data_IF_134903263292
#
_entry.id   IF_134903263292
#
_cell.length_a   1.000
_cell.length_b   1.000
_cell.length_c   1.000
_cell.angle_alpha   90.00
_cell.angle_beta   90.00
_cell.angle_gamma   90.00
#
_symmetry.space_group_name_H-M   'P 1'
#
loop_
_entity.id
_entity.type
_entity.pdbx_description
1 polymer ?
#
# COMPACT_ATOMS: atom_id res chain seq x y z
N UNK A 1 -11.80 -15.24 7.74
CA UNK A 1 -11.55 -15.13 6.16
C UNK A 1 -10.31 -15.66 5.14
N UNK A 2 -9.76 -16.81 5.96
CA UNK A 2 -8.85 -17.97 5.21
C UNK A 2 -9.60 -18.70 4.45
N UNK A 3 -10.80 -19.04 5.00
CA UNK A 3 -11.74 -19.85 4.00
C UNK A 3 -12.05 -19.17 2.72
N UNK A 4 -12.51 -17.88 2.89
CA UNK A 4 -12.60 -17.13 1.38
C UNK A 4 -11.54 -16.60 0.79
N UNK A 5 -10.26 -16.89 1.15
CA UNK A 5 -8.62 -16.45 0.48
C UNK A 5 -9.06 -18.01 -0.64
N UNK A 6 -9.46 -19.00 0.56
CA UNK A 6 -8.96 -20.28 -0.14
C UNK A 6 -9.58 -20.31 -1.13
N UNK A 7 -11.04 -20.68 -1.14
CA UNK A 7 -11.84 -20.10 -2.45
C UNK A 7 -11.30 -19.45 -3.37
N UNK A 8 -10.89 -17.88 -3.21
CA UNK A 8 -10.56 -16.84 -4.17
C UNK A 8 -9.03 -17.48 -4.52
N UNK A 9 -7.87 -18.11 -3.67
CA UNK A 9 -6.76 -18.59 -4.26
C UNK A 9 -7.21 -19.79 -5.59
N UNK A 10 -8.46 -20.88 -5.22
CA UNK A 10 -8.45 -21.66 -6.21
C UNK A 10 -9.36 -21.41 -7.28
N UNK A 11 -10.39 -19.87 -7.45
CA UNK A 11 -10.38 -18.98 -8.50
C UNK A 11 -9.88 -18.63 -8.89
N UNK A 12 -8.69 -18.16 -8.74
CA UNK A 12 -7.42 -17.36 -9.16
C UNK A 12 -6.43 -18.52 -10.26
N UNK A 13 -6.09 -19.48 -9.44
CA UNK A 13 -5.42 -20.73 -9.99
C UNK A 13 -6.40 -21.38 -10.68
N UNK A 14 -7.60 -21.35 -11.14
CA UNK A 14 -8.20 -21.67 -12.17
C UNK A 14 -7.52 -21.50 -13.62
N UNK A 15 -6.75 -22.46 -13.98
CA UNK A 15 -6.16 -22.13 -15.24
C UNK A 15 -6.39 -23.02 -16.57
N UNK A 16 -6.43 -22.32 -17.64
CA UNK A 16 -6.92 -22.85 -18.83
C UNK A 16 -5.53 -23.87 -19.66
N UNK A 17 -6.47 -24.80 -19.80
CA UNK A 17 -5.95 -25.91 -20.68
C UNK A 17 -5.73 -25.60 -22.59
N UNK A 18 -4.32 -26.44 -23.03
CA UNK A 18 -4.27 -25.89 -24.03
C UNK A 18 -5.46 -26.24 -25.23
N UNK A 19 -5.96 -25.67 -25.69
CA UNK A 19 -6.69 -25.34 -26.79
C UNK A 19 -8.14 -24.95 -26.16
N UNK A 20 -8.06 -24.16 -25.08
CA UNK A 20 -10.25 -23.68 -24.20
C UNK A 20 -9.99 -22.68 -24.76
N UNK A 21 -11.18 -22.55 -25.61
CA UNK A 21 -11.64 -20.86 -25.89
C UNK A 21 -12.81 -20.92 -24.96
N UNK A 22 -12.94 -19.56 -24.95
CA UNK A 22 -14.74 -19.36 -24.56
C UNK A 22 -15.02 -18.22 -25.54
N UNK A 23 -15.86 -18.42 -26.17
CA UNK A 23 -16.46 -17.58 -27.56
C UNK A 23 -15.66 -17.28 -28.27
N UNK A 24 -15.00 -15.94 -28.21
CA UNK A 24 -14.17 -15.55 -29.06
C UNK A 24 -13.05 -14.94 -28.31
N UNK A 25 -12.75 -15.74 -26.82
CA UNK A 25 -11.40 -15.52 -26.30
C UNK A 25 -10.42 -16.89 -26.14
N UNK A 26 -9.50 -16.67 -26.74
CA UNK A 26 -8.27 -17.69 -26.91
C UNK A 26 -7.71 -17.62 -25.70
N UNK A 27 -7.42 -18.17 -24.37
CA UNK A 27 -6.35 -18.29 -23.31
C UNK A 27 -5.19 -18.68 -23.83
N UNK A 28 -4.03 -18.37 -23.36
CA UNK A 28 -3.11 -18.97 -23.47
C UNK A 28 -2.84 -20.04 -22.41
N UNK A 29 -2.31 -21.43 -22.62
CA UNK A 29 -1.81 -22.47 -21.89
C UNK A 29 -1.20 -22.06 -20.42
N UNK A 30 -1.57 -22.70 -19.36
CA UNK A 30 -1.82 -22.14 -17.99
C UNK A 30 -2.01 -20.98 -17.93
N UNK A 31 -2.24 -19.98 -18.74
CA UNK A 31 -3.46 -18.42 -17.95
C UNK A 31 -4.30 -18.77 -16.98
N UNK A 32 -4.56 -17.83 -16.05
CA UNK A 32 -6.04 -17.50 -15.28
C UNK A 32 -7.00 -16.93 -15.56
N UNK A 33 -8.37 -17.78 -15.44
CA UNK A 33 -9.24 -17.75 -16.78
C UNK A 33 -10.12 -16.81 -15.84
N UNK A 34 -10.38 -16.85 -14.60
CA UNK A 34 -10.94 -15.58 -14.15
C UNK A 34 -10.71 -14.35 -14.01
N UNK A 35 -9.44 -13.62 -13.66
CA UNK A 35 -8.82 -12.73 -13.97
C UNK A 35 -9.33 -11.99 -15.29
N UNK A 36 -8.50 -13.08 -16.34
CA UNK A 36 -9.05 -12.41 -17.82
C UNK A 36 -10.35 -12.41 -18.21
N UNK A 37 -11.36 -13.16 -17.47
CA UNK A 37 -13.03 -12.85 -17.56
C UNK A 37 -13.24 -11.82 -17.17
N UNK A 38 -12.62 -11.18 -16.42
CA UNK A 38 -13.05 -10.26 -15.22
C UNK A 38 -12.15 -8.86 -15.89
N UNK A 39 -11.04 -8.87 -16.80
CA UNK A 39 -10.12 -8.14 -17.36
C UNK A 39 -10.80 -7.91 -18.75
N UNK A 40 -11.60 -8.78 -19.01
CA UNK A 40 -12.70 -9.08 -20.25
C UNK A 40 -14.15 -8.48 -20.55
N UNK A 41 -14.38 -8.31 -19.17
CA UNK A 41 -15.89 -6.96 -18.65
C UNK A 41 -16.54 -8.70 -18.77
N UNK A 42 -16.50 -9.96 -18.99
CA UNK A 42 -17.18 -11.41 -18.92
C UNK A 42 -17.71 -11.42 -17.53
N UNK A 43 -17.21 -11.06 -16.47
CA UNK A 43 -17.40 -11.15 -15.31
C UNK A 43 -17.01 -10.19 -14.68
N UNK A 44 -18.11 -8.98 -13.93
CA UNK A 44 -18.74 -7.79 -13.94
C UNK A 44 -17.76 -7.31 -12.33
N UNK A 45 -17.37 -8.43 -11.41
CA UNK A 45 -17.08 -8.12 -9.89
C UNK A 45 -16.84 -9.47 -9.30
N UNK A 46 -15.73 -9.86 -8.34
CA UNK A 46 -15.87 -10.75 -7.36
C UNK A 46 -15.45 -10.20 -6.28
N UNK A 47 -16.34 -10.21 -5.13
CA UNK A 47 -15.80 -9.71 -3.44
C UNK A 47 -16.45 -10.91 -2.58
N UNK A 48 -15.73 -10.78 -1.42
CA UNK A 48 -16.15 -11.57 -0.43
C UNK A 48 -17.61 -10.75 0.19
N UNK A 49 -18.36 -12.27 0.98
CA UNK A 49 -18.86 -11.13 1.87
C UNK A 49 -18.60 -11.21 3.07
N UNK A 50 -19.70 -9.49 4.04
CA UNK A 50 -18.86 -9.91 5.50
C UNK A 50 -19.80 -10.78 6.13
N UNK A 51 -18.85 -10.70 7.22
CA UNK A 51 -20.31 -11.83 8.58
C UNK A 51 -20.08 -10.24 9.22
N UNK A 52 -21.88 -9.98 9.66
CA UNK A 52 -21.52 -8.56 10.03
C UNK A 52 -21.33 -9.24 11.59
N UNK A 53 -21.74 -10.41 12.59
CA UNK A 53 -21.50 -10.59 13.52
C UNK A 53 -19.67 -10.51 14.18
N UNK A 54 -19.35 -10.56 13.80
CA UNK A 54 -17.93 -10.02 13.82
C UNK A 54 -17.58 -8.90 13.73
N UNK A 55 -17.85 -8.29 12.26
CA UNK A 55 -17.79 -7.07 12.20
C UNK A 55 -18.07 -6.22 13.16
N UNK A 56 -19.39 -6.14 13.78
CA UNK A 56 -20.12 -5.59 14.61
C UNK A 56 -19.13 -5.43 16.38
N UNK A 57 -18.82 -6.85 16.50
CA UNK A 57 -17.93 -7.30 17.60
C UNK A 57 -16.47 -6.20 17.32
N UNK A 58 -15.91 -6.12 16.32
CA UNK A 58 -14.77 -5.65 16.08
C UNK A 58 -14.82 -3.95 16.30
N UNK A 59 -16.21 -3.91 15.96
CA UNK A 59 -16.16 -2.47 15.95
C UNK A 59 -16.72 -1.72 16.77
N UNK A 60 -16.83 -2.70 18.34
CA UNK A 60 -16.93 -1.92 19.74
C UNK A 60 -15.88 -2.45 20.20
N UNK A 61 -15.17 -3.02 20.24
CA UNK A 61 -13.43 -3.63 20.09
C UNK A 61 -12.90 -2.54 20.04
N UNK A 62 -12.54 -2.20 18.78
CA UNK A 62 -11.71 -1.34 18.42
C UNK A 62 -11.84 0.29 17.58
N UNK A 63 -12.96 0.40 17.11
CA UNK A 63 -13.56 1.52 16.77
C UNK A 63 -14.27 2.43 17.92
N UNK A 64 -14.98 2.07 19.38
CA UNK A 64 -15.84 2.97 20.01
C UNK A 64 -14.66 2.62 21.12
N UNK A 65 -13.90 1.77 21.16
CA UNK A 65 -12.60 1.46 22.29
C UNK A 65 -11.76 2.98 22.41
N UNK A 66 -11.67 4.11 22.83
CA UNK A 66 -10.85 5.04 22.95
C UNK A 66 -10.08 4.99 23.99
N UNK A 67 -8.68 5.28 23.50
CA UNK A 67 -7.25 5.04 24.11
C UNK A 67 -6.96 3.89 24.53
N UNK A 68 -7.64 2.12 23.52
CA UNK A 68 -7.15 1.15 24.04
C UNK A 68 -6.04 0.64 23.01
N UNK A 69 -5.72 -0.65 23.53
CA UNK A 69 -4.55 -1.00 22.47
C UNK A 69 -5.38 -1.99 21.35
N UNK A 70 -4.98 -1.48 20.13
CA UNK A 70 -5.76 -1.73 18.98
C UNK A 70 -5.65 -3.25 18.48
N UNK A 71 -6.33 -3.68 18.29
CA UNK A 71 -6.64 -5.11 18.69
C UNK A 71 -6.26 -5.99 16.65
N UNK A 72 -4.80 -5.58 16.39
CA UNK A 72 -4.53 -5.95 15.03
C UNK A 72 -4.45 -6.99 14.69
N UNK A 73 -4.14 -8.24 15.40
CA UNK A 73 -4.22 -9.99 15.23
C UNK A 73 -5.96 -10.00 14.51
N UNK A 74 -6.90 -9.13 15.35
CA UNK A 74 -8.44 -9.48 15.05
C UNK A 74 -8.85 -8.84 13.80
N UNK A 75 -8.16 -7.74 13.81
CA UNK A 75 -8.14 -7.42 12.43
C UNK A 75 -7.57 -7.95 11.47
N UNK A 76 -6.26 -8.40 11.28
CA UNK A 76 -5.65 -9.43 10.62
C UNK A 76 -6.74 -11.04 10.10
N UNK A 77 -6.98 -11.41 11.36
CA UNK A 77 -7.71 -12.19 11.04
C UNK A 77 -9.16 -12.48 9.95
N UNK A 78 -9.72 -11.10 10.32
CA UNK A 78 -10.81 -10.67 9.74
C UNK A 78 -10.77 -9.89 7.89
N UNK A 79 -9.63 -9.07 7.92
CA UNK A 79 -9.46 -8.19 6.88
C UNK A 79 -8.04 -8.78 6.14
N UNK A 80 -7.47 -9.95 6.56
CA UNK A 80 -5.89 -9.64 6.08
C UNK A 80 -4.82 -8.83 6.49
N UNK A 81 -3.59 -9.81 5.93
CA UNK A 81 -2.42 -9.00 6.57
C UNK A 81 -2.20 -7.96 5.96
N UNK A 82 -2.52 -7.37 4.93
CA UNK A 82 -2.35 -6.11 4.14
C UNK A 82 -3.11 -4.70 4.94
N UNK A 83 -4.60 -4.97 5.21
CA UNK A 83 -5.04 -3.87 6.02
C UNK A 83 -4.86 -3.77 7.38
N UNK A 84 -4.38 -5.27 8.32
CA UNK A 84 -3.80 -5.12 9.66
C UNK A 84 -2.52 -4.31 9.59
N UNK A 85 -1.25 -4.15 8.60
CA UNK A 85 0.30 -3.74 8.73
C UNK A 85 -0.53 -2.11 8.54
N UNK A 86 -1.24 -1.61 7.41
CA UNK A 86 -1.99 -0.41 7.56
C UNK A 86 -2.33 0.44 8.46
N UNK A 87 -2.93 -0.84 9.38
CA UNK A 87 -4.06 0.05 10.54
C UNK A 87 -2.42 0.06 11.80
N UNK A 88 -1.77 -0.66 11.82
CA UNK A 88 -0.68 -1.18 12.43
C UNK A 88 0.10 -0.05 12.40
N UNK A 89 0.98 0.42 10.90
CA UNK A 89 1.45 1.68 10.85
C UNK A 89 0.57 2.90 11.33
N UNK A 90 -0.73 2.89 11.29
CA UNK A 90 -1.67 4.31 11.93
C UNK A 90 -1.25 4.48 13.54
N UNK A 91 -1.38 3.81 13.77
CA UNK A 91 -2.00 3.02 15.70
C UNK A 91 -0.28 3.34 16.16
N UNK A 92 0.71 3.17 15.10
CA UNK A 92 2.29 3.39 15.68
C UNK A 92 2.37 5.08 15.36
N UNK A 93 1.86 5.39 13.92
CA UNK A 93 2.02 6.85 13.88
C UNK A 93 1.59 7.50 14.50
N UNK A 94 0.20 7.53 15.08
CA UNK A 94 -0.51 8.63 15.98
C UNK A 94 0.13 8.74 17.50
N UNK A 95 0.52 7.36 17.89
CA UNK A 95 0.92 7.26 19.14
C UNK A 95 2.93 7.60 19.11
N UNK A 96 3.46 7.89 18.08
CA UNK A 96 4.76 8.43 17.87
C UNK A 96 4.99 10.08 18.12
N UNK A 97 3.45 10.46 17.13
CA UNK A 97 3.03 12.00 17.08
C UNK A 97 3.05 12.74 18.47
N UNK A 98 2.80 12.06 19.19
CA UNK A 98 2.54 12.56 20.48
C UNK A 98 4.03 12.87 21.17
N UNK A 99 4.99 12.77 20.71
CA UNK A 99 6.55 13.44 21.40
C UNK A 99 6.96 14.80 20.93
N UNK A 100 6.69 14.76 19.22
CA UNK A 100 6.64 15.89 18.97
C UNK A 100 5.48 17.01 19.08
N UNK A 101 4.29 16.76 19.54
CA UNK A 101 3.37 17.76 19.84
C UNK A 101 3.74 17.95 21.43
N UNK A 102 3.75 17.15 22.39
CA UNK A 102 4.37 17.45 23.45
C UNK A 102 5.47 18.46 24.02
N UNK A 103 6.52 18.12 22.67
CA UNK A 103 8.09 18.67 23.09
C UNK A 103 7.88 19.91 22.20
N UNK A 104 6.99 20.16 21.19
CA UNK A 104 6.62 21.47 20.58
C UNK A 104 5.91 22.40 21.25
N UNK A 105 4.81 21.71 22.14
CA UNK A 105 3.68 22.93 22.70
C UNK A 105 5.00 23.55 24.20
N UNK A 106 5.53 22.63 24.54
CA UNK A 106 6.47 22.72 25.82
C UNK A 106 7.47 24.06 25.15
N UNK A 107 8.11 23.65 24.12
CA UNK A 107 8.88 25.24 23.73
C UNK A 107 8.58 26.38 22.86
N UNK A 108 6.81 26.01 22.28
CA UNK A 108 6.33 27.16 21.86
C UNK A 108 5.60 28.23 22.67
N UNK A 109 5.26 27.40 24.55
CA UNK A 109 5.14 28.59 25.92
C UNK A 109 6.65 29.12 26.11
N UNK A 110 7.66 28.59 26.04
CA UNK A 110 9.36 29.15 25.97
C UNK A 110 9.43 30.17 25.10
N UNK A 111 9.08 30.33 24.21
CA UNK A 111 8.68 31.36 23.12
C UNK A 111 8.46 32.42 23.06
N UNK A 112 7.43 32.45 23.79
CA UNK A 112 7.12 34.37 24.48
C UNK A 112 7.87 34.86 24.67
N UNK A 113 8.74 34.37 25.12
CA UNK A 113 9.69 35.15 26.26
C UNK A 113 10.69 36.28 25.65
N UNK A 114 11.21 35.98 25.09
CA UNK A 114 12.52 36.85 24.11
C UNK A 114 12.94 36.35 22.59
N UNK A 115 13.58 37.05 21.64
CA UNK A 115 13.76 36.61 20.45
C UNK A 115 14.72 35.75 20.63
N UNK A 116 15.96 36.07 21.28
CA UNK A 116 17.42 34.99 21.30
C UNK A 116 16.46 33.22 22.00
N UNK A 117 15.35 33.82 22.87
CA UNK A 117 14.76 32.55 23.47
C UNK A 117 13.89 31.28 22.08
N UNK A 118 13.60 32.17 21.50
CA UNK A 118 13.12 32.07 20.05
C UNK A 118 14.20 31.33 18.89
N UNK A 119 15.21 31.91 18.29
CA UNK A 119 16.08 31.40 17.68
C UNK A 119 16.52 29.76 18.52
N UNK A 120 17.01 29.70 20.00
CA UNK A 120 17.09 28.78 20.53
C UNK A 120 16.61 27.46 20.85
N UNK A 121 15.24 27.88 20.83
CA UNK A 121 14.05 27.46 20.56
C UNK A 121 13.83 26.38 19.17
N UNK A 122 14.08 27.23 18.29
CA UNK A 122 13.73 26.80 16.69
C UNK A 122 15.22 26.05 16.81
N UNK A 123 15.99 26.26 16.87
CA UNK A 123 17.54 25.08 17.12
C UNK A 123 17.44 23.35 17.60
N UNK A 124 16.93 23.58 18.79
CA UNK A 124 16.40 22.45 19.63
C UNK A 124 15.43 21.98 18.91
N UNK A 125 14.28 22.23 18.52
CA UNK A 125 13.73 22.19 18.01
C UNK A 125 13.61 20.82 16.51
N UNK A 126 14.46 21.57 15.57
CA UNK A 126 14.64 20.97 14.60
C UNK A 126 15.61 19.90 14.91
N UNK A 127 16.76 19.52 15.90
CA UNK A 127 17.91 18.76 16.26
C UNK A 127 16.84 17.35 16.34
N UNK A 128 15.84 18.10 17.40
CA UNK A 128 14.31 16.94 18.18
C UNK A 128 14.26 16.19 16.72
N UNK A 129 13.52 16.77 15.93
CA UNK A 129 13.05 16.36 15.37
C UNK A 129 13.75 15.40 13.93
N UNK A 130 15.00 15.59 13.61
CA UNK A 130 15.82 14.91 12.97
C UNK A 130 16.10 13.58 13.55
N UNK A 131 16.60 14.00 15.25
CA UNK A 131 16.57 12.62 15.90
C UNK A 131 15.09 11.73 16.08
N UNK A 132 14.25 12.43 16.43
CA UNK A 132 12.81 11.79 16.31
C UNK A 132 12.43 11.06 15.05
N UNK A 133 12.53 11.84 14.08
CA UNK A 133 12.30 11.10 12.66
C UNK A 133 12.99 9.94 12.12
N UNK A 134 14.29 9.87 12.36
CA UNK A 134 15.28 8.57 11.90
C UNK A 134 14.58 7.53 13.21
N UNK A 135 14.98 7.95 14.61
CA UNK A 135 14.03 6.65 15.12
C UNK A 135 12.74 6.27 14.79
N UNK A 136 12.01 7.03 14.80
CA UNK A 136 10.58 6.77 14.32
C UNK A 136 11.04 5.51 12.85
N UNK A 137 11.39 5.94 11.88
CA UNK A 137 11.44 4.86 10.97
C UNK A 137 12.17 3.66 11.28
N UNK A 138 12.87 4.04 12.18
CA UNK A 138 14.15 2.41 12.74
C UNK A 138 13.12 1.99 13.08
N UNK A 139 11.91 2.30 14.51
CA UNK A 139 11.53 1.58 14.88
C UNK A 139 10.78 0.76 14.39
N UNK A 140 9.53 1.51 13.28
CA UNK A 140 8.91 1.23 12.30
C UNK A 140 9.11 -0.04 11.41
N UNK A 141 10.86 0.02 11.29
CA UNK A 141 11.52 -0.87 9.80
C UNK A 141 11.43 -2.02 11.24
N UNK A 142 11.94 -2.48 11.92
CA UNK A 142 11.92 -3.51 13.43
C UNK A 142 10.31 -3.71 13.67
N UNK A 143 9.40 -3.04 13.97
CA UNK A 143 8.04 -3.42 14.20
C UNK A 143 7.36 -3.95 13.39
N UNK A 144 7.55 -3.41 11.64
CA UNK A 144 6.69 -3.96 10.46
C UNK A 144 7.20 -5.53 10.28
N UNK A 145 8.50 -5.31 10.48
CA UNK A 145 9.33 -6.83 10.55
C UNK A 145 8.72 -7.96 10.98
N UNK A 146 8.58 -7.89 12.47
CA UNK A 146 8.08 -8.26 13.58
C UNK A 146 6.67 -8.68 13.58
N UNK A 147 5.72 -7.76 12.77
CA UNK A 147 4.42 -8.18 12.21
C UNK A 147 3.91 -8.73 10.65
N UNK A 148 5.54 -8.60 10.18
CA UNK A 148 5.15 -9.23 8.97
C UNK A 148 5.69 -11.14 9.16
N UNK A 149 6.93 -11.18 10.30
CA UNK A 149 6.69 -12.83 10.84
C UNK A 149 5.83 -13.20 11.43
N UNK A 150 5.12 -12.58 12.27
CA UNK A 150 4.07 -13.35 13.38
C UNK A 150 2.60 -13.30 12.46
N UNK A 151 2.60 -12.78 11.05
CA UNK A 151 1.87 -12.95 10.40
C UNK A 151 1.83 -13.75 9.03
N UNK A 152 3.13 -14.29 8.85
CA UNK A 152 3.85 -15.27 7.97
C UNK A 152 4.05 -15.01 6.30
N UNK A 153 3.93 -13.62 6.45
CA UNK A 153 4.40 -12.81 5.57
C UNK A 153 5.43 -12.20 5.15
N UNK A 154 6.45 -12.73 6.02
CA UNK A 154 8.33 -12.00 6.22
C UNK A 154 8.93 -12.69 4.84
N UNK A 155 8.17 -14.26 3.99
CA UNK A 155 9.01 -14.87 3.66
C UNK A 155 8.53 -15.03 2.18
N UNK A 156 7.67 -14.46 2.03
CA UNK A 156 6.91 -14.00 0.75
C UNK A 156 7.37 -14.39 -0.45
N UNK A 157 7.08 -15.39 -1.52
CA UNK A 157 8.22 -15.42 -2.68
C UNK A 157 8.50 -14.23 -3.37
N UNK A 158 9.67 -13.99 -4.02
CA UNK A 158 9.75 -12.39 -4.58
C UNK A 158 8.97 -12.54 -5.84
N UNK A 159 9.19 -10.66 -5.69
CA UNK A 159 7.81 -10.09 -6.58
C UNK A 159 7.77 -11.37 -7.89
N UNK A 160 8.73 -11.73 -8.28
CA UNK A 160 9.17 -12.38 -9.89
C UNK A 160 8.42 -13.44 -10.18
N UNK A 161 7.64 -13.95 -8.90
CA UNK A 161 6.68 -15.38 -8.57
C UNK A 161 5.69 -14.92 -8.56
N UNK A 162 4.96 -13.22 -8.15
CA UNK A 162 3.62 -13.09 -8.10
C UNK A 162 3.21 -12.81 -9.82
N UNK A 163 2.23 -13.13 -10.37
CA UNK A 163 1.26 -13.79 -11.37
C UNK A 163 1.62 -11.85 -11.89
N UNK A 164 1.39 -11.81 -13.75
CA UNK A 164 1.46 -10.26 -14.06
C UNK A 164 0.08 -9.89 -13.90
N UNK A 165 0.02 -9.43 -13.40
CA UNK A 165 -1.47 -8.49 -13.63
C UNK A 165 -2.51 -8.63 -14.82
N UNK A 166 -3.53 -9.19 -15.01
CA UNK A 166 -5.06 -9.61 -15.74
C UNK A 166 -4.40 -8.75 -17.16
N UNK A 167 -4.32 -7.07 -16.66
CA UNK A 167 -4.51 -6.14 -17.81
C UNK A 167 -3.14 -6.19 -18.74
N UNK A 168 -2.03 -6.85 -18.09
CA UNK A 168 -0.83 -6.80 -18.72
C UNK A 168 -0.84 -7.44 -20.15
N UNK A 169 -0.08 -6.75 -21.27
CA UNK A 169 -0.17 -6.51 -22.69
C UNK A 169 1.43 -6.77 -22.97
N UNK A 170 1.88 -7.68 -23.75
CA UNK A 170 2.97 -7.85 -24.24
C UNK A 170 3.09 -8.65 -25.31
N UNK A 171 4.43 -9.22 -26.03
CA UNK A 171 4.93 -9.49 -26.75
C UNK A 171 5.00 -11.34 -26.00
N UNK A 172 4.08 -12.51 -26.64
CA UNK A 172 4.31 -13.58 -26.60
C UNK A 172 5.87 -14.17 -26.23
N UNK A 173 6.36 -14.41 -25.15
CA UNK A 173 7.59 -15.25 -25.34
C UNK A 173 7.64 -16.48 -24.14
N UNK A 174 8.83 -17.47 -24.69
CA UNK A 174 8.96 -18.10 -23.47
C UNK A 174 10.00 -18.08 -22.00
N UNK A 175 9.26 -18.10 -21.01
CA UNK A 175 10.20 -17.94 -20.01
C UNK A 175 11.39 -18.44 -20.16
N UNK A 176 12.22 -17.82 -19.67
CA UNK A 176 13.76 -18.50 -19.06
C UNK A 176 13.60 -19.33 -18.31
N UNK A 177 12.80 -18.43 -17.02
CA UNK A 177 12.95 -19.52 -15.77
C UNK A 177 11.32 -20.73 -15.74
N UNK A 178 10.81 -20.43 -16.12
CA UNK A 178 9.47 -21.31 -16.06
C UNK A 178 9.38 -21.99 -17.10
N UNK A 179 10.27 -21.63 -18.36
CA UNK A 179 9.12 -22.50 -19.21
C UNK A 179 8.13 -22.54 -19.98
N UNK A 180 7.26 -21.28 -19.42
CA UNK A 180 5.80 -21.18 -19.83
C UNK A 180 6.11 -20.63 -20.61
N UNK A 181 4.87 -20.43 -21.98
CA UNK A 181 4.23 -18.83 -22.29
C UNK A 181 3.54 -17.83 -21.70
N UNK A 182 4.62 -16.49 -21.59
CA UNK A 182 3.91 -15.75 -20.74
C UNK A 182 4.13 -14.24 -21.50
N UNK A 183 3.66 -13.01 -21.36
CA UNK A 183 3.51 -12.10 -22.10
C UNK A 183 5.01 -11.08 -21.38
N UNK A 184 5.93 -10.85 -22.60
CA UNK A 184 7.10 -10.06 -21.94
C UNK A 184 6.73 -8.26 -22.49
N UNK A 185 6.98 -7.40 -21.84
CA UNK A 185 7.38 -6.27 -22.26
C UNK A 185 9.10 -5.85 -22.22
N UNK A 186 9.29 -5.02 -23.32
CA UNK A 186 10.88 -5.00 -23.29
C UNK A 186 10.82 -3.69 -22.13
N UNK A 187 12.18 -3.59 -21.18
CA UNK A 187 12.25 -2.73 -20.18
C UNK A 187 12.74 -1.09 -20.59
N UNK A 188 13.41 -1.18 -22.08
CA UNK A 188 13.53 -0.10 -22.20
C UNK A 188 12.29 0.64 -23.05
N UNK A 189 11.09 0.47 -23.75
CA UNK A 189 10.24 0.99 -23.84
C UNK A 189 9.54 1.68 -22.69
N UNK A 190 9.41 0.53 -21.63
CA UNK A 190 9.25 1.07 -20.08
C UNK A 190 9.99 2.55 -19.86
N UNK A 191 11.14 2.44 -19.57
CA UNK A 191 11.59 3.23 -19.51
C UNK A 191 11.34 4.07 -20.36
N UNK A 192 11.90 4.31 -21.60
CA UNK A 192 11.16 5.29 -22.62
C UNK A 192 9.83 6.02 -22.46
N UNK A 193 8.28 5.35 -22.07
CA UNK A 193 7.27 5.70 -21.79
C UNK A 193 7.39 6.52 -20.57
N UNK A 194 8.13 6.18 -19.61
CA UNK A 194 8.06 6.79 -17.98
C UNK A 194 8.99 8.05 -18.01
N UNK A 195 10.03 8.21 -19.08
CA UNK A 195 10.78 9.01 -19.06
C UNK A 195 10.02 10.57 -19.85
N UNK A 196 9.34 10.42 -21.29
CA UNK A 196 8.84 10.98 -22.27
C UNK A 196 7.05 11.24 -21.88
N UNK A 197 7.08 10.10 -21.00
CA UNK A 197 4.74 10.75 -21.03
C UNK A 197 5.03 10.96 -19.53
N UNK A 198 5.33 9.71 -18.68
CA UNK A 198 4.84 10.15 -17.09
C UNK A 198 5.57 11.05 -16.66
N UNK A 199 7.04 11.12 -16.36
CA UNK A 199 7.73 12.53 -16.20
C UNK A 199 7.16 13.68 -16.52
N UNK A 200 7.31 14.10 -17.70
CA UNK A 200 6.75 15.25 -18.21
C UNK A 200 5.82 15.51 -17.36
N UNK A 201 4.21 15.02 -17.72
CA UNK A 201 2.74 14.67 -16.83
C UNK A 201 3.08 15.09 -15.19
N UNK A 202 3.68 14.70 -14.85
CA UNK A 202 4.25 14.46 -13.48
C UNK A 202 4.52 16.13 -12.99
N UNK A 203 5.45 16.37 -13.53
CA UNK A 203 6.11 17.96 -14.35
C UNK A 203 4.88 19.08 -14.11
N UNK A 204 4.54 18.84 -14.86
CA UNK A 204 3.34 19.69 -15.29
C UNK A 204 2.36 19.74 -14.39
N UNK A 205 2.29 18.61 -13.87
CA UNK A 205 0.68 18.58 -12.77
C UNK A 205 1.17 19.34 -11.54
N UNK A 206 2.56 19.03 -11.36
CA UNK A 206 3.35 19.83 -9.91
C UNK A 206 3.67 21.36 -10.52
N UNK A 207 4.10 21.62 -11.75
CA UNK A 207 4.15 23.26 -12.37
C UNK A 207 2.64 24.04 -11.82
N UNK A 208 1.55 23.00 -12.30
CA UNK A 208 0.30 24.05 -12.04
C UNK A 208 -0.01 24.31 -10.96
N UNK A 209 0.29 23.20 -9.90
CA UNK A 209 -0.77 23.33 -8.81
C UNK A 209 0.70 24.66 -7.89
N UNK A 210 1.82 24.46 -8.15
CA UNK A 210 2.91 25.80 -7.86
C UNK A 210 2.70 26.92 -8.54
N UNK A 211 1.87 27.05 -9.62
CA UNK A 211 1.48 28.26 -10.57
C UNK A 211 -0.36 28.64 -9.95
N UNK A 212 -0.63 27.79 -9.70
CA UNK A 212 -2.37 27.98 -8.47
C UNK A 212 -1.61 28.56 -7.71
N UNK A 213 -1.15 27.88 -6.58
CA UNK A 213 -0.29 28.58 -4.99
C UNK A 213 0.01 29.59 -5.22
N UNK A 214 0.89 30.60 -6.18
CA UNK A 214 1.39 31.64 -6.70
C UNK A 214 0.09 32.76 -6.93
N UNK A 215 -0.73 32.07 -7.55
CA UNK A 215 -1.85 33.05 -8.07
C UNK A 215 -3.00 33.11 -6.84
N UNK A 216 -2.74 32.22 -5.18
CA UNK A 216 -3.55 32.41 -4.59
C UNK A 216 -3.12 32.97 -3.60
N UNK A 217 -1.51 33.39 -3.81
CA UNK A 217 -0.79 34.28 -2.78
C UNK A 217 -0.79 35.31 -3.52
N UNK A 218 -1.06 36.18 -4.88
CA UNK A 218 -1.05 36.96 -4.99
C UNK A 218 -2.80 37.98 -5.02
N UNK A 219 -4.01 36.80 -4.62
CA UNK A 219 -5.26 37.21 -4.52
C UNK A 219 -5.59 37.28 -2.77
N UNK A 220 -4.59 37.48 -2.13
CA UNK A 220 -4.87 37.58 -0.46
C UNK A 220 -3.72 38.30 -0.20
#
# INVERSE_FOLDING_TARGET
QERQNIIRYWLENLRAKQGESLHNIHFLEGQPIIPELAARGVIQQLFPLHEQRILKRLMKSWVQAVCEAQPLDDICDYFGVKIAMYFAWLGFYTSAMVYPAVFGSILYSFTESDQTSQDISCVVFAIFNVVWATLFLEEWKRRGAEFAYKWGTLDTPAESLEEPRPQFRGIKRISPVTSAEEFYYPPWKRLLFQCLVSLPVCLACLSLVFLLMLGCFQLQ
#
